data_IF_586061372772
#
_entry.id   IF_586061372772
#
_cell.length_a   1.000
_cell.length_b   1.000
_cell.length_c   1.000
_cell.angle_alpha   90.00
_cell.angle_beta   90.00
_cell.angle_gamma   90.00
#
_symmetry.space_group_name_H-M   'P 1'
#
loop_
_entity.id
_entity.type
_entity.pdbx_description
1 polymer ?
#
# COMPACT_ATOMS: atom_id res chain seq x y z
N UNK A 1 64.32 -5.07 13.06
CA UNK A 1 63.28 -6.21 12.83
C UNK A 1 62.08 -5.53 13.07
N UNK A 2 62.07 -4.72 14.25
CA UNK A 2 61.07 -4.29 15.05
C UNK A 2 59.64 -3.39 14.12
N UNK A 3 60.66 -2.50 13.41
CA UNK A 3 59.86 -1.38 12.38
C UNK A 3 59.12 -2.04 11.09
N UNK A 4 59.72 -3.32 10.94
CA UNK A 4 59.09 -4.46 10.09
C UNK A 4 57.89 -4.74 10.14
N UNK A 5 57.55 -5.67 11.45
CA UNK A 5 56.58 -6.46 12.35
C UNK A 5 55.23 -5.01 12.43
N UNK A 6 55.86 -3.89 13.24
CA UNK A 6 54.84 -2.88 13.04
C UNK A 6 54.23 -2.84 11.45
N UNK A 7 54.98 -2.57 10.69
CA UNK A 7 53.83 -1.75 9.43
C UNK A 7 53.55 -3.05 9.07
N UNK A 8 53.89 -4.83 9.39
CA UNK A 8 52.97 -5.46 8.81
C UNK A 8 51.96 -5.43 9.36
N UNK A 9 51.79 -5.62 10.66
CA UNK A 9 50.68 -5.00 11.80
C UNK A 9 49.87 -4.05 11.43
N UNK A 10 50.41 -2.95 11.25
CA UNK A 10 49.22 -1.84 10.34
C UNK A 10 48.55 -1.88 9.33
N UNK A 11 49.56 -3.03 8.28
CA UNK A 11 48.85 -2.80 7.31
C UNK A 11 47.54 -4.11 6.83
N UNK A 12 47.75 -4.91 7.99
CA UNK A 12 46.88 -5.92 8.36
C UNK A 12 45.37 -4.88 9.01
N UNK A 13 45.92 -4.36 10.20
CA UNK A 13 45.02 -3.29 10.77
C UNK A 13 43.77 -2.67 9.70
N UNK A 14 44.72 -2.10 9.06
CA UNK A 14 43.76 -1.44 7.58
C UNK A 14 43.15 -1.96 7.06
N UNK A 15 43.64 -3.56 6.39
CA UNK A 15 42.99 -3.94 5.51
C UNK A 15 41.68 -4.67 6.29
N UNK A 16 41.39 -5.28 7.46
CA UNK A 16 40.48 -5.49 8.18
C UNK A 16 39.70 -4.12 8.82
N UNK A 17 40.35 -2.89 8.82
CA UNK A 17 38.85 -1.78 8.40
C UNK A 17 38.30 -1.47 7.44
N UNK A 18 39.18 -1.67 6.54
CA UNK A 18 38.41 -1.88 5.05
C UNK A 18 37.86 -2.35 4.58
N UNK A 19 37.89 -3.91 5.30
CA UNK A 19 36.40 -4.73 4.90
C UNK A 19 35.30 -4.43 5.91
N UNK A 20 35.68 -3.94 6.98
CA UNK A 20 34.46 -3.54 7.48
C UNK A 20 33.83 -2.81 7.31
N UNK A 21 34.34 -1.90 6.80
CA UNK A 21 33.79 -0.43 6.08
C UNK A 21 32.69 -0.75 5.27
N UNK A 22 33.82 -2.13 3.91
CA UNK A 22 32.49 -2.24 2.82
C UNK A 22 31.54 -3.04 3.04
N UNK A 23 31.58 -3.79 4.24
CA UNK A 23 30.35 -4.57 4.69
C UNK A 23 29.44 -3.83 5.34
N UNK A 24 30.28 -2.69 6.32
CA UNK A 24 28.96 -1.72 6.67
C UNK A 24 28.36 -0.61 5.52
N UNK A 25 28.66 -0.18 4.80
CA UNK A 25 28.86 0.64 3.37
C UNK A 25 27.62 -0.27 3.06
N UNK A 26 27.82 -1.15 2.56
CA UNK A 26 26.47 -2.41 1.51
C UNK A 26 25.25 -2.87 2.39
N UNK A 27 25.41 -2.66 3.54
CA UNK A 27 24.36 -2.52 4.56
C UNK A 27 23.51 -1.51 4.61
N UNK A 28 24.27 -0.49 4.51
CA UNK A 28 23.39 0.92 4.89
C UNK A 28 22.86 1.48 3.41
N UNK A 29 23.20 0.99 2.19
CA UNK A 29 22.21 0.97 1.08
C UNK A 29 21.38 0.38 1.13
N UNK A 30 21.31 -1.14 1.55
CA UNK A 30 19.72 -1.87 1.81
C UNK A 30 19.06 -1.11 2.09
N UNK A 31 19.49 -0.39 3.55
CA UNK A 31 18.36 0.32 4.46
C UNK A 31 18.12 1.23 3.31
N UNK A 32 18.82 1.70 3.06
CA UNK A 32 18.48 3.91 2.43
C UNK A 32 17.80 3.14 0.87
N UNK A 33 18.31 1.95 0.62
CA UNK A 33 16.66 1.70 -0.68
C UNK A 33 15.63 0.94 -0.36
N UNK A 34 15.50 0.62 0.71
CA UNK A 34 13.92 0.43 1.62
C UNK A 34 13.31 2.09 1.48
N UNK A 35 14.05 3.20 2.07
CA UNK A 35 13.53 4.22 1.89
C UNK A 35 13.51 5.09 0.86
N UNK A 36 13.40 4.61 -0.34
CA UNK A 36 13.57 5.15 -1.67
C UNK A 36 12.80 6.05 -1.98
N UNK A 37 12.05 6.91 -1.87
CA UNK A 37 10.83 7.45 -2.44
C UNK A 37 10.51 7.57 -3.70
N UNK A 38 11.19 6.76 -4.67
CA UNK A 38 11.52 6.24 -6.00
C UNK A 38 10.36 4.92 -5.92
N UNK A 39 11.14 4.04 -4.78
CA UNK A 39 10.86 2.37 -4.88
C UNK A 39 9.14 2.41 -4.74
N UNK A 40 8.64 2.51 -5.25
CA UNK A 40 7.24 1.77 -5.33
C UNK A 40 6.47 0.31 -4.62
N UNK A 41 7.94 -0.35 -5.04
CA UNK A 41 7.88 -1.47 -4.88
C UNK A 41 7.07 -1.87 -3.35
N UNK A 42 7.82 -1.36 -2.55
CA UNK A 42 7.40 -1.38 -0.80
C UNK A 42 6.35 -1.17 -0.80
N UNK A 43 5.29 -0.27 -1.31
CA UNK A 43 3.97 0.29 -1.35
C UNK A 43 2.84 -0.89 -1.86
N UNK A 44 3.42 -1.52 -2.97
CA UNK A 44 2.67 -2.54 -3.44
C UNK A 44 1.86 -3.69 -2.80
N UNK A 45 0.45 -3.63 -2.41
CA UNK A 45 0.11 -4.37 -1.43
C UNK A 45 0.59 -6.10 -2.30
N UNK A 46 0.34 -6.76 -1.22
CA UNK A 46 0.94 -8.32 -1.68
C UNK A 46 -0.35 -8.61 -2.38
N UNK A 47 -0.18 -9.70 -3.58
CA UNK A 47 -1.50 -9.83 -4.24
C UNK A 47 -2.73 -10.81 -3.74
N UNK A 48 -2.42 -10.95 -2.55
CA UNK A 48 -3.77 -11.60 -1.87
C UNK A 48 -4.19 -10.53 -0.49
N UNK A 49 -4.33 -9.99 -1.04
CA UNK A 49 -5.08 -9.09 0.15
C UNK A 49 -6.89 -9.42 0.19
N UNK A 50 -6.92 -9.87 1.50
CA UNK A 50 -8.47 -10.42 1.58
C UNK A 50 -9.22 -9.66 0.87
N UNK A 51 -10.62 -10.23 0.47
CA UNK A 51 -11.50 -9.56 0.08
C UNK A 51 -11.93 -8.25 0.98
N UNK A 52 -12.05 -8.80 2.46
CA UNK A 52 -12.39 -8.13 3.41
C UNK A 52 -11.85 -6.75 2.90
N UNK A 53 -11.07 -6.38 2.05
CA UNK A 53 -10.38 -4.99 2.05
C UNK A 53 -10.75 -3.87 0.85
N UNK A 54 -11.62 -4.86 0.06
CA UNK A 54 -12.27 -3.76 -1.17
C UNK A 54 -13.53 -4.08 -1.60
N UNK A 55 -13.81 -5.29 -0.85
CA UNK A 55 -15.63 -5.75 -1.29
C UNK A 55 -16.21 -4.87 0.34
N UNK A 56 -17.06 -4.35 -0.09
CA UNK A 56 -18.72 -3.45 1.01
C UNK A 56 -19.33 -4.68 1.66
N UNK A 57 -19.55 -4.48 2.77
CA UNK A 57 -20.02 -5.76 3.91
C UNK A 57 -21.41 -4.97 3.52
N UNK A 58 -22.39 -6.28 3.93
CA UNK A 58 -23.97 -6.22 3.61
C UNK A 58 -24.89 -4.94 4.72
N UNK A 59 -24.10 -4.70 5.83
CA UNK A 59 -24.75 -3.81 6.38
C UNK A 59 -24.64 -2.30 5.62
N UNK A 60 -23.57 -2.16 5.58
CA UNK A 60 -23.29 -0.95 4.65
C UNK A 60 -24.09 -0.65 2.90
N UNK A 61 -23.94 -2.22 2.73
CA UNK A 61 -25.32 -1.96 1.37
C UNK A 61 -26.05 -1.89 1.79
N UNK A 62 -26.70 -2.10 3.03
CA UNK A 62 -28.07 -1.54 3.55
C UNK A 62 -28.56 -0.27 3.63
N UNK A 63 -26.78 0.64 4.36
CA UNK A 63 -27.18 2.14 4.58
C UNK A 63 -27.33 2.63 3.04
N UNK A 64 -26.07 2.12 2.14
CA UNK A 64 -26.36 2.73 1.08
C UNK A 64 -28.03 2.90 0.19
N UNK A 65 -28.74 1.72 0.45
CA UNK A 65 -29.86 1.14 -0.28
C UNK A 65 -31.09 2.03 0.49
N UNK A 66 -30.61 2.36 1.88
CA UNK A 66 -31.63 3.09 2.97
C UNK A 66 -32.28 4.56 2.23
N UNK A 67 -33.54 4.43 2.12
CA UNK A 67 -34.04 5.62 1.32
C UNK A 67 -34.65 5.91 -0.40
N UNK A 68 -33.37 4.90 -0.94
CA UNK A 68 -34.07 4.85 -2.20
C UNK A 68 -35.41 4.09 -3.08
N UNK A 69 -35.50 4.27 -4.23
CA UNK A 69 -36.48 3.46 -4.67
C UNK A 69 -35.45 1.99 -5.28
N UNK A 70 -36.59 1.03 -5.44
CA UNK A 70 -35.98 -0.27 -5.86
C UNK A 70 -35.04 -0.24 -6.97
N UNK A 71 -35.45 0.43 -7.97
CA UNK A 71 -34.72 0.49 -9.32
C UNK A 71 -33.26 1.25 -8.85
N UNK A 72 -33.40 2.23 -7.93
CA UNK A 72 -32.23 3.22 -7.49
C UNK A 72 -30.93 2.02 -6.96
N UNK A 73 -31.83 1.13 -5.83
CA UNK A 73 -31.02 0.66 -5.05
C UNK A 73 -30.38 -0.98 -6.21
N UNK A 74 -30.78 -0.92 -6.81
CA UNK A 74 -30.52 -2.15 -7.96
C UNK A 74 -29.70 -1.57 -8.44
N UNK A 75 -29.10 -0.05 -9.12
CA UNK A 75 -28.48 0.39 -9.42
C UNK A 75 -27.07 1.35 -8.96
N UNK A 76 -27.59 1.07 -7.38
CA UNK A 76 -25.89 1.24 -6.64
C UNK A 76 -25.28 -0.06 -6.17
N UNK A 77 -26.05 -1.12 -6.03
CA UNK A 77 -25.64 -2.94 -5.71
C UNK A 77 -24.83 -2.84 -7.01
N UNK A 78 -25.17 -2.79 -8.32
CA UNK A 78 -24.59 -3.28 -9.37
C UNK A 78 -23.70 -2.14 -9.92
N UNK A 79 -23.52 -1.04 -9.37
CA UNK A 79 -22.40 -0.34 -9.90
C UNK A 79 -21.32 -0.70 -8.84
N UNK A 80 -21.41 -0.55 -7.19
CA UNK A 80 -20.42 -1.62 -6.25
C UNK A 80 -20.01 -3.03 -6.25
N UNK A 81 -21.08 -3.86 -7.17
CA UNK A 81 -20.34 -5.01 -8.03
C UNK A 81 -19.31 -5.14 -8.48
N UNK A 82 -19.58 -3.98 -10.02
CA UNK A 82 -18.74 -4.06 -11.28
C UNK A 82 -17.82 -3.69 -10.83
N UNK A 83 -17.60 -2.59 -9.42
CA UNK A 83 -16.57 -2.15 -9.11
C UNK A 83 -15.53 -3.06 -7.74
N UNK A 84 -16.14 -4.27 -7.59
CA UNK A 84 -15.40 -5.32 -6.47
C UNK A 84 -14.98 -6.39 -7.40
N UNK A 85 -15.66 -6.27 -8.90
CA UNK A 85 -15.32 -7.17 -9.60
C UNK A 85 -13.66 -6.65 -10.07
N UNK A 86 -13.55 -5.62 -10.21
CA UNK A 86 -12.22 -4.56 -10.75
C UNK A 86 -11.14 -4.62 -9.31
N UNK A 87 -11.74 -5.14 -8.50
CA UNK A 87 -10.67 -5.07 -7.30
C UNK A 87 -10.46 -3.35 -6.86
N UNK A 88 -11.30 -3.09 -7.24
CA UNK A 88 -11.26 -1.25 -6.65
C UNK A 88 -11.33 -0.98 -5.65
N UNK A 89 -10.54 -0.55 -4.78
CA UNK A 89 -10.44 0.15 -3.69
C UNK A 89 -11.19 1.56 -3.16
N UNK A 90 -11.44 2.35 -4.59
CA UNK A 90 -12.16 3.50 -4.31
C UNK A 90 -12.59 3.98 -5.54
N UNK A 91 -13.78 4.48 -5.69
CA UNK A 91 -15.00 4.39 -6.16
C UNK A 91 -15.77 5.86 -6.36
N UNK A 92 -16.94 6.07 -7.33
CA UNK A 92 -17.94 6.49 -6.83
C UNK A 92 -18.67 6.20 -7.81
N UNK A 93 -19.92 6.26 -7.06
CA UNK A 93 -21.21 5.10 -7.24
C UNK A 93 -22.92 6.22 -7.03
N UNK A 94 -23.25 6.66 -8.61
CA UNK A 94 -24.47 7.58 -8.66
C UNK A 94 -25.76 7.16 -8.69
N UNK A 95 -26.68 8.28 -8.48
CA UNK A 95 -28.23 7.73 -9.00
C UNK A 95 -28.60 8.88 -8.80
N UNK A 96 -30.11 9.50 -9.61
CA UNK A 96 -30.46 9.95 -9.78
C UNK A 96 -30.95 11.52 -8.47
N UNK A 97 -31.15 11.23 -7.32
CA UNK A 97 -30.82 11.32 -5.97
C UNK A 97 -29.49 11.84 -5.45
N UNK A 98 -28.51 11.37 -5.91
CA UNK A 98 -27.34 11.72 -5.37
C UNK A 98 -26.14 10.77 -5.65
N UNK A 99 -24.73 10.74 -5.23
CA UNK A 99 -23.65 10.21 -5.25
C UNK A 99 -22.75 9.72 -4.03
N UNK A 100 -22.36 8.45 -3.86
CA UNK A 100 -21.44 8.27 -2.77
C UNK A 100 -20.61 7.74 -3.19
N UNK A 101 -19.21 8.45 -2.49
CA UNK A 101 -17.62 8.06 -2.79
C UNK A 101 -17.46 6.66 -1.38
N UNK A 102 -17.32 5.87 -2.13
CA UNK A 102 -16.87 4.45 -2.08
C UNK A 102 -14.97 4.24 -1.49
N UNK A 103 -14.42 3.87 -0.33
CA UNK A 103 -12.59 4.09 -0.04
C UNK A 103 -12.76 2.42 0.67
N UNK A 104 -12.31 1.46 0.37
CA UNK A 104 -11.89 0.45 1.04
C UNK A 104 -13.76 -0.32 1.68
N UNK A 105 -14.35 -0.55 0.95
CA UNK A 105 -15.94 -0.84 0.97
C UNK A 105 -16.81 -0.04 1.78
N UNK A 106 -15.47 1.43 1.93
CA UNK A 106 -15.96 1.76 2.80
C UNK A 106 -16.76 3.54 2.71
N UNK A 107 -18.53 3.88 2.78
CA UNK A 107 -18.74 5.14 2.76
C UNK A 107 -17.88 6.34 2.97
N UNK A 108 -17.41 7.09 2.20
CA UNK A 108 -16.11 8.22 2.37
C UNK A 108 -17.04 9.52 2.41
N UNK A 109 -17.88 9.52 1.57
CA UNK A 109 -18.81 10.82 1.14
C UNK A 109 -20.21 10.35 0.76
N UNK A 110 -21.00 11.41 1.11
CA UNK A 110 -22.00 11.92 0.02
C UNK A 110 -22.62 12.80 -0.12
N UNK A 111 -23.42 13.09 -1.54
CA UNK A 111 -23.72 14.36 -2.02
C UNK A 111 -25.33 13.80 -2.46
N UNK A 112 -26.53 14.82 -1.94
CA UNK A 112 -27.58 15.24 -2.53
C UNK A 112 -27.67 15.76 -3.85
N UNK A 113 -27.86 15.04 -4.75
CA UNK A 113 -28.55 16.58 -6.04
C UNK A 113 -29.74 16.99 -5.79
#
# INVERSE_FOLDING_TARGET
MEAALTQVIEMAIALLMAVIAFWQHRRKQEVVAFFDPKDTGVTTPPASVPSRSWTMDDATKQWLCAGHSPDEQASLLQQVADAEAQQKTSYVVSVPSGYYEIEYGLIRGSGKA
#
